data_IF_024823003775
#
_entry.id   IF_024823003775
#
_cell.length_a   1.000
_cell.length_b   1.000
_cell.length_c   1.000
_cell.angle_alpha   90.00
_cell.angle_beta   90.00
_cell.angle_gamma   90.00
#
_symmetry.space_group_name_H-M   'P 1'
#
loop_
_entity.id
_entity.type
_entity.pdbx_description
1 polymer ?
#
# COMPACT_ATOMS: atom_id res chain seq x y z
N UNK A 1 4.90 -8.06 -12.81
CA UNK A 1 4.52 -6.91 -11.88
C UNK A 1 5.18 -5.88 -11.34
N UNK A 2 5.50 -4.58 -11.18
CA UNK A 2 6.46 -3.70 -10.19
C UNK A 2 5.86 -3.56 -8.94
N UNK A 3 5.85 -2.68 -7.95
CA UNK A 3 5.76 -2.56 -6.91
C UNK A 3 4.67 -1.26 -7.06
N UNK A 4 4.69 -0.39 -7.73
CA UNK A 4 3.60 0.66 -8.31
C UNK A 4 2.49 -0.05 -8.82
N UNK A 5 2.86 -1.24 -9.42
CA UNK A 5 1.08 -1.64 -10.23
C UNK A 5 0.67 -2.66 -9.10
N UNK A 6 1.58 -3.09 -8.25
CA UNK A 6 0.55 -4.08 -6.88
C UNK A 6 0.03 -3.04 -5.82
N UNK A 7 0.31 -1.72 -5.64
CA UNK A 7 0.15 -1.22 -5.06
C UNK A 7 -1.40 -0.12 -5.46
N UNK A 8 -0.94 0.42 -6.80
CA UNK A 8 -2.40 0.39 -7.28
C UNK A 8 -3.28 -0.52 -7.55
N UNK A 9 -3.44 -1.77 -7.39
CA UNK A 9 -4.44 -2.55 -7.32
C UNK A 9 -5.08 -2.94 -6.04
N UNK A 10 -3.89 -2.60 -4.77
CA UNK A 10 -3.87 -2.25 -3.09
C UNK A 10 -5.07 -1.31 -2.94
N UNK A 11 -4.07 -0.17 -3.14
CA UNK A 11 -5.31 1.37 -3.20
C UNK A 11 -6.63 1.31 -3.44
N UNK A 12 -6.52 0.55 -4.69
CA UNK A 12 -8.00 0.38 -5.70
C UNK A 12 -9.05 -0.85 -4.95
N UNK A 13 -8.29 -1.55 -4.37
CA UNK A 13 -9.14 -2.59 -3.17
C UNK A 13 -9.11 -2.35 -2.01
N UNK A 14 -8.69 -1.53 -1.53
CA UNK A 14 -8.74 -1.30 -0.36
C UNK A 14 -9.88 0.19 -0.18
N UNK A 15 -10.06 0.87 -0.99
CA UNK A 15 -10.82 2.04 -1.39
C UNK A 15 -12.57 1.41 -2.05
N UNK A 16 -12.41 0.22 -3.13
CA UNK A 16 -13.64 -0.01 -3.28
C UNK A 16 -13.85 -0.92 -1.82
N UNK A 17 -13.46 -1.90 -1.43
CA UNK A 17 -13.96 -2.37 0.04
C UNK A 17 -14.66 -1.87 0.86
N UNK A 18 -14.57 -0.45 1.22
CA UNK A 18 -15.03 0.90 2.00
C UNK A 18 -15.86 1.31 1.31
N UNK A 19 -16.60 1.28 -0.25
CA UNK A 19 -17.81 1.17 -0.55
C UNK A 19 -16.73 3.08 -1.03
N UNK A 20 -15.96 3.54 -1.12
CA UNK A 20 -15.35 4.75 -1.51
C UNK A 20 -15.05 4.57 -3.15
N UNK A 21 -15.61 6.39 -3.50
CA UNK A 21 -15.45 6.34 -4.77
C UNK A 21 -14.36 6.75 -4.79
N UNK A 22 -13.69 7.59 -6.15
CA UNK A 22 -11.93 7.97 -6.31
C UNK A 22 -12.59 9.52 -5.65
N UNK A 23 -13.93 10.21 -5.70
CA UNK A 23 -14.29 11.73 -5.41
C UNK A 23 -14.18 11.43 -3.61
N UNK A 24 -14.06 10.41 -2.95
CA UNK A 24 -14.48 10.34 -1.69
C UNK A 24 -13.00 10.88 -1.12
N UNK A 25 -12.16 10.47 -1.62
CA UNK A 25 -10.53 10.24 -1.73
C UNK A 25 -9.90 12.01 -2.23
N UNK A 26 -10.52 13.05 -1.71
CA UNK A 26 -10.12 14.36 -1.57
C UNK A 26 -8.52 14.74 -1.66
N UNK A 27 -7.76 13.52 -0.92
CA UNK A 27 -6.10 13.94 -0.54
C UNK A 27 -5.58 14.41 -1.71
N UNK A 28 -5.67 13.84 -3.36
CA UNK A 28 -5.34 14.40 -4.19
C UNK A 28 -6.19 14.49 -5.49
N UNK A 29 -5.50 15.34 -6.28
CA UNK A 29 -6.36 15.66 -7.86
C UNK A 29 -7.20 14.19 -8.34
N UNK A 30 -7.88 14.29 -8.56
CA UNK A 30 -8.85 12.60 -9.46
C UNK A 30 -7.87 12.28 -10.29
N UNK A 31 -7.37 13.25 -11.27
CA UNK A 31 -6.47 12.49 -12.52
C UNK A 31 -5.23 11.75 -11.69
N UNK A 32 -4.55 12.33 -10.99
CA UNK A 32 -3.46 12.17 -9.96
C UNK A 32 -3.93 10.20 -9.33
N UNK A 33 -5.28 10.90 -8.86
CA UNK A 33 -5.84 9.30 -8.08
C UNK A 33 -5.91 8.11 -8.81
N UNK A 34 -6.54 8.61 -10.34
CA UNK A 34 -7.02 7.72 -11.66
C UNK A 34 -5.63 7.02 -12.19
N UNK A 35 -4.35 8.06 -12.19
CA UNK A 35 -3.47 7.04 -12.49
C UNK A 35 -2.40 6.41 -11.76
N UNK A 36 -2.63 6.44 -10.29
CA UNK A 36 -2.20 5.74 -9.20
C UNK A 36 -2.95 4.37 -9.13
N UNK A 37 -4.05 4.06 -8.95
CA UNK A 37 -4.80 3.35 -9.27
C UNK A 37 -4.96 2.57 -10.49
N UNK A 38 -4.36 2.92 -11.42
CA UNK A 38 -3.85 1.98 -12.99
C UNK A 38 -2.27 1.90 -13.30
N UNK A 39 -1.85 1.85 -11.51
CA UNK A 39 -0.23 1.41 -11.31
C UNK A 39 0.72 2.77 -13.21
N UNK A 40 -0.11 3.51 -12.88
CA UNK A 40 0.74 4.93 -14.11
C UNK A 40 1.04 5.85 -13.59
N UNK A 41 1.50 6.15 -12.20
CA UNK A 41 2.43 7.59 -11.41
C UNK A 41 3.17 6.52 -10.45
N UNK A 42 4.27 6.94 -9.86
CA UNK A 42 5.45 7.51 -9.11
C UNK A 42 4.21 7.78 -8.03
N UNK A 43 4.52 7.04 -7.08
CA UNK A 43 3.85 8.01 -5.39
C UNK A 43 4.97 7.88 -4.68
N UNK A 44 5.10 9.03 -3.87
CA UNK A 44 5.81 9.32 -3.07
C UNK A 44 5.23 9.06 -1.69
N UNK A 45 6.18 8.80 -0.86
CA UNK A 45 6.06 7.97 0.27
C UNK A 45 4.93 8.62 1.13
N UNK A 46 4.74 9.93 1.36
CA UNK A 46 3.97 11.26 1.66
C UNK A 46 2.93 11.30 0.79
N UNK A 47 2.77 11.48 -0.84
CA UNK A 47 1.00 10.87 -0.73
C UNK A 47 0.22 9.69 -0.82
N UNK A 48 1.53 8.64 -0.71
CA UNK A 48 1.08 7.55 -0.27
C UNK A 48 -0.03 7.26 1.19
N UNK A 49 0.90 8.00 2.30
CA UNK A 49 0.32 8.21 3.79
C UNK A 49 -0.72 8.57 4.22
N UNK A 50 -1.15 9.86 3.00
CA UNK A 50 -2.47 10.88 2.98
C UNK A 50 -3.46 10.18 2.49
N UNK A 51 -3.19 9.13 1.11
CA UNK A 51 -4.25 7.80 0.77
C UNK A 51 -4.40 7.10 1.98
N UNK A 52 -3.84 6.84 2.56
CA UNK A 52 -3.91 5.68 3.83
C UNK A 52 -4.39 6.14 4.95
N UNK A 53 -4.61 7.55 5.28
CA UNK A 53 -4.98 8.57 6.33
C UNK A 53 -6.63 8.60 5.57
N UNK A 54 -6.73 8.88 4.38
CA UNK A 54 -8.06 9.05 3.88
C UNK A 54 -8.74 7.74 3.29
N UNK A 55 -7.70 6.89 3.56
CA UNK A 55 -8.49 5.14 3.36
C UNK A 55 -9.14 5.02 5.18
N UNK A 56 -8.25 5.52 5.77
CA UNK A 56 -8.83 5.10 7.27
C UNK A 56 -7.41 3.81 7.37
N UNK A 57 -6.38 3.62 6.80
CA UNK A 57 -5.82 2.85 7.35
C UNK A 57 -4.22 2.81 7.40
N UNK A 58 -3.60 2.41 8.40
CA UNK A 58 -2.10 2.33 7.97
C UNK A 58 -1.86 2.60 7.30
N UNK A 59 -0.23 3.01 6.58
CA UNK A 59 0.28 2.92 5.61
C UNK A 59 1.22 1.83 5.28
N UNK A 60 1.68 1.16 6.08
CA UNK A 60 2.67 -0.30 6.62
C UNK A 60 1.36 -0.85 5.99
N UNK A 61 0.16 -1.44 6.43
CA UNK A 61 -0.94 -2.04 5.69
C UNK A 61 -0.74 -2.48 4.37
N UNK A 62 -0.98 -0.47 3.24
CA UNK A 62 -0.67 -1.08 2.41
C UNK A 62 0.39 -1.28 1.36
N UNK A 63 1.92 -1.08 1.99
CA UNK A 63 3.23 -1.64 1.51
C UNK A 63 2.84 -3.56 1.88
N UNK A 64 2.21 -3.74 2.91
CA UNK A 64 2.52 -5.07 3.26
C UNK A 64 1.63 -6.18 2.08
N UNK A 65 0.18 -5.29 1.79
CA UNK A 65 -0.35 -6.01 1.12
C UNK A 65 0.30 -6.00 -0.72
N UNK A 66 0.75 -4.78 -0.58
CA UNK A 66 1.55 -4.51 -1.98
C UNK A 66 2.58 -5.46 -2.13
N UNK A 67 3.33 -5.59 -1.12
CA UNK A 67 4.85 -6.60 -1.20
C UNK A 67 4.01 -7.79 -1.33
N UNK A 68 2.76 -8.30 -0.73
CA UNK A 68 2.29 -10.00 -0.96
C UNK A 68 1.50 -10.04 -2.20
N UNK A 69 1.02 -9.04 -2.78
CA UNK A 69 0.30 -8.77 -4.15
C UNK A 69 2.06 -9.15 -5.20
N UNK A 70 2.89 -8.52 -4.76
CA UNK A 70 4.12 -8.50 -5.53
C UNK A 70 4.61 -9.86 -5.66
N UNK A 71 4.54 -10.25 -4.92
CA UNK A 71 5.69 -11.50 -4.05
C UNK A 71 4.57 -12.73 -4.48
N UNK A 72 3.27 -12.88 -5.24
CA UNK A 72 2.45 -13.63 -5.26
C UNK A 72 2.03 -14.55 -4.18
N UNK A 73 2.14 -14.03 -2.71
CA UNK A 73 2.06 -14.69 -1.81
C UNK A 73 0.86 -14.24 -0.84
N UNK A 74 0.30 -15.27 0.24
CA UNK A 74 -0.66 -14.82 1.03
C UNK A 74 0.39 -13.48 2.38
N UNK A 75 -1.03 -12.84 2.33
CA UNK A 75 -0.21 -11.45 3.76
C UNK A 75 0.36 -12.06 4.75
N UNK A 76 -0.22 -13.22 5.29
CA UNK A 76 0.35 -14.07 6.60
C UNK A 76 2.09 -14.25 5.84
N UNK A 77 2.92 -14.90 4.74
CA UNK A 77 3.65 -15.66 4.43
C UNK A 77 4.62 -13.49 4.70
N UNK A 78 4.25 -13.04 4.05
CA UNK A 78 4.98 -11.16 3.98
C UNK A 78 5.15 -11.01 5.08
N UNK A 79 4.00 -10.79 6.28
CA UNK A 79 4.10 -10.41 7.70
C UNK A 79 5.02 -11.15 8.27
N UNK A 80 4.86 -13.06 8.57
CA UNK A 80 5.90 -13.80 8.90
C UNK A 80 7.69 -13.42 8.74
N UNK A 81 7.99 -12.92 7.26
CA UNK A 81 9.17 -12.89 6.60
C UNK A 81 9.73 -11.35 7.15
N UNK A 82 9.03 -10.41 7.14
CA UNK A 82 9.10 -9.35 8.30
C UNK A 82 9.47 -9.09 9.52
N UNK A 83 8.67 -9.91 10.34
CA UNK A 83 9.04 -10.28 11.86
C UNK A 83 10.38 -11.14 12.06
N UNK A 84 10.33 -11.76 11.14
CA UNK A 84 11.45 -12.35 11.36
C UNK A 84 13.09 -11.14 10.87
N UNK A 85 12.40 -10.49 10.51
CA UNK A 85 13.68 -9.51 9.81
C UNK A 85 13.72 -8.57 10.81
N UNK A 86 12.73 -8.15 11.47
CA UNK A 86 12.66 -7.48 12.52
C UNK A 86 13.47 -8.17 13.49
N UNK A 87 13.00 -9.42 13.95
CA UNK A 87 13.62 -10.28 15.24
C UNK A 87 15.23 -10.31 15.27
N UNK A 88 15.58 -10.29 13.98
CA UNK A 88 17.47 -10.36 13.57
C UNK A 88 17.70 -8.88 13.68
N UNK A 89 17.25 -8.16 13.71
CA UNK A 89 17.79 -6.50 13.55
C UNK A 89 17.86 -5.97 15.32
N UNK A 90 16.55 -6.18 16.35
CA UNK A 90 16.81 -6.40 17.85
C UNK A 90 18.10 -7.01 18.01
N UNK A 91 18.47 -7.74 17.41
CA UNK A 91 19.64 -8.79 18.03
C UNK A 91 20.95 -8.79 17.73
N UNK A 92 20.77 -7.98 16.24
CA UNK A 92 22.42 -6.68 16.01
C UNK A 92 22.41 -5.40 16.68
N UNK A 93 21.71 -4.87 17.40
CA UNK A 93 21.56 -3.72 18.19
C UNK A 93 22.01 -3.83 19.42
N UNK A 94 23.07 -4.09 20.00
CA UNK A 94 24.22 -3.81 21.14
C UNK A 94 25.51 -3.37 20.35
#
# INVERSE_FOLDING_TARGET
MSLNEALALVVRGVRKSKGLSQEDLNTVDRYYLGRIERGRAQVTVEVLNRIAIALGVDVGLLIILATSVLGDEPSQVTIRRIDRQLSQLDQGGT
#
